data_IF_579811221378
#
_entry.id   IF_579811221378
#
_cell.length_a   1.000
_cell.length_b   1.000
_cell.length_c   1.000
_cell.angle_alpha   90.00
_cell.angle_beta   90.00
_cell.angle_gamma   90.00
#
_symmetry.space_group_name_H-M   'P 1'
#
loop_
_entity.id
_entity.type
_entity.pdbx_description
1 polymer ?
#
# COMPACT_ATOMS: atom_id res chain seq x y z
N UNK A 1 7.09 22.02 -1.81
CA UNK A 1 8.22 22.60 -1.93
C UNK A 1 8.20 22.83 -0.25
N UNK A 2 8.69 22.28 1.11
CA UNK A 2 8.64 21.97 2.36
C UNK A 2 10.08 23.21 2.44
N UNK A 3 10.42 23.56 1.08
CA UNK A 3 11.82 24.46 2.19
C UNK A 3 11.09 25.45 2.06
N UNK A 4 10.94 26.01 2.85
CA UNK A 4 10.58 27.13 3.73
C UNK A 4 12.02 27.67 4.33
N UNK A 5 12.63 29.29 3.93
CA UNK A 5 13.79 29.29 4.14
C UNK A 5 13.78 29.89 5.74
N UNK A 6 13.05 29.02 6.67
CA UNK A 6 13.27 29.43 8.17
C UNK A 6 13.66 28.14 8.75
N UNK A 7 13.92 27.23 8.29
CA UNK A 7 14.42 26.26 9.07
C UNK A 7 13.39 25.14 9.38
N UNK A 8 11.67 25.84 9.49
CA UNK A 8 10.86 24.59 10.30
C UNK A 8 10.44 23.97 9.57
N UNK A 9 11.15 22.63 9.28
CA UNK A 9 10.25 21.18 8.86
C UNK A 9 9.53 20.59 9.68
N UNK A 10 8.70 21.41 10.62
CA UNK A 10 8.25 21.53 11.62
C UNK A 10 6.44 20.99 11.48
N UNK A 11 6.59 22.18 10.10
CA UNK A 11 5.24 22.78 10.11
C UNK A 11 4.56 22.22 8.73
N UNK A 12 5.14 20.80 7.69
CA UNK A 12 4.98 20.39 6.98
C UNK A 12 3.66 19.59 7.01
N UNK A 13 2.20 19.99 6.65
CA UNK A 13 1.20 18.80 6.66
C UNK A 13 1.49 17.77 5.89
N UNK A 14 2.22 16.51 6.00
CA UNK A 14 1.92 15.42 4.76
C UNK A 14 0.94 14.88 4.56
N UNK A 15 -0.39 14.97 5.27
CA UNK A 15 -1.37 14.12 4.59
C UNK A 15 -1.84 15.37 3.88
N UNK A 16 -1.91 17.26 3.84
CA UNK A 16 -2.09 17.57 2.97
C UNK A 16 -1.28 17.52 1.91
N UNK A 17 -0.25 17.62 1.39
CA UNK A 17 0.58 17.30 0.67
C UNK A 17 -0.11 16.22 0.00
N UNK A 18 0.12 15.39 0.85
CA UNK A 18 -0.22 13.72 -0.28
C UNK A 18 -1.41 13.77 -0.99
N UNK A 19 -2.27 14.23 0.04
CA UNK A 19 -3.56 14.84 -0.46
C UNK A 19 -3.73 15.39 -1.62
N UNK A 20 -2.84 16.76 -2.29
CA UNK A 20 -3.01 16.92 -3.33
C UNK A 20 -2.24 16.27 -3.96
N UNK A 21 -1.00 15.96 -3.87
CA UNK A 21 -0.03 14.97 -4.50
C UNK A 21 -0.99 14.54 -5.50
N UNK A 22 -2.00 13.02 -4.76
CA UNK A 22 -2.42 12.27 -5.25
C UNK A 22 -3.96 13.03 -6.00
N UNK A 23 -4.17 14.46 -6.06
CA UNK A 23 -5.32 15.11 -6.34
C UNK A 23 -6.55 14.64 -6.11
N UNK A 24 -6.63 14.67 -4.62
CA UNK A 24 -7.89 13.90 -3.84
C UNK A 24 -8.22 15.06 -3.00
N UNK A 25 -7.83 16.41 -3.19
CA UNK A 25 -8.92 17.51 -2.10
C UNK A 25 -9.78 17.40 -1.84
N UNK A 26 -10.60 17.16 -2.52
CA UNK A 26 -11.89 16.81 -2.60
C UNK A 26 -12.85 15.61 -1.86
N UNK A 27 -12.10 14.86 -1.80
CA UNK A 27 -12.46 13.06 -1.53
C UNK A 27 -12.08 13.46 -0.01
N UNK A 28 -13.43 12.93 0.64
CA UNK A 28 -14.01 12.09 2.02
C UNK A 28 -12.94 10.98 2.60
N UNK A 29 -13.17 11.24 3.62
CA UNK A 29 -11.94 10.62 5.17
C UNK A 29 -12.44 9.00 3.97
N UNK A 30 -13.65 8.42 3.84
CA UNK A 30 -13.96 7.50 3.37
C UNK A 30 -13.01 6.85 2.02
N UNK A 31 -12.57 8.13 1.34
CA UNK A 31 -11.42 7.54 0.02
C UNK A 31 -10.01 7.84 0.46
N UNK A 32 -9.23 9.09 1.41
CA UNK A 32 -8.55 9.73 1.87
C UNK A 32 -8.66 9.56 3.41
N UNK A 33 -7.82 8.57 4.08
CA UNK A 33 -7.56 8.98 5.26
C UNK A 33 -5.75 8.65 5.43
N UNK A 34 -5.11 10.26 6.62
CA UNK A 34 -4.52 10.03 6.83
C UNK A 34 -4.02 10.30 7.76
N UNK A 35 -3.12 9.33 8.79
CA UNK A 35 -2.85 9.56 10.33
C UNK A 35 -1.26 10.39 10.70
N UNK A 36 -1.07 11.35 11.61
CA UNK A 36 0.08 11.81 11.67
C UNK A 36 0.59 11.52 13.01
N UNK A 37 1.77 11.42 13.27
CA UNK A 37 2.49 11.22 14.84
C UNK A 37 2.48 12.78 15.29
N UNK A 38 3.23 12.99 16.79
CA UNK A 38 3.41 14.01 17.03
C UNK A 38 3.95 14.93 16.40
N UNK A 39 5.04 14.56 15.22
CA UNK A 39 6.12 15.65 14.74
C UNK A 39 5.52 15.80 13.46
N UNK A 40 3.91 15.76 13.14
CA UNK A 40 3.12 16.64 12.11
C UNK A 40 4.00 15.06 10.78
N UNK A 41 4.37 13.88 11.19
CA UNK A 41 5.30 12.95 9.55
C UNK A 41 4.02 12.56 9.68
N UNK A 42 3.92 11.75 8.20
CA UNK A 42 2.37 10.53 8.11
C UNK A 42 3.21 9.51 8.36
N UNK A 43 2.51 8.96 9.27
CA UNK A 43 2.78 7.43 9.74
C UNK A 43 1.34 6.80 9.11
N UNK A 44 0.31 7.06 8.59
CA UNK A 44 -0.53 6.05 8.24
C UNK A 44 -1.50 7.03 6.97
N UNK A 45 -1.45 5.66 5.87
CA UNK A 45 -2.22 6.22 4.73
C UNK A 45 -3.53 5.04 4.37
N UNK A 46 -4.12 5.73 4.14
CA UNK A 46 -5.67 4.65 3.72
C UNK A 46 -5.99 5.39 2.46
N UNK A 47 -6.15 4.79 0.75
CA UNK A 47 -6.34 5.56 -0.23
C UNK A 47 -7.06 4.35 -0.66
N UNK A 48 -8.96 4.34 -1.11
CA UNK A 48 -9.81 3.85 -1.17
C UNK A 48 -10.44 4.09 -2.05
N UNK A 49 -10.75 3.47 -3.32
CA UNK A 49 -11.76 3.49 -4.59
C UNK A 49 -11.21 4.36 -5.52
N UNK A 50 -10.14 4.63 -5.84
CA UNK A 50 -9.45 5.56 -6.58
C UNK A 50 -8.08 4.84 -7.60
N UNK A 51 -8.22 4.96 -8.77
CA UNK A 51 -7.25 4.26 -9.53
C UNK A 51 -5.59 4.89 -9.09
N UNK A 52 -4.88 4.34 -8.71
CA UNK A 52 -3.43 4.60 -8.31
C UNK A 52 -2.62 3.88 -9.67
N UNK A 53 -1.72 4.85 -10.04
CA UNK A 53 -0.40 4.43 -11.36
C UNK A 53 0.44 5.00 -10.73
N UNK A 54 1.56 3.89 -10.96
CA UNK A 54 3.09 3.99 -10.74
C UNK A 54 3.58 4.82 -10.30
N UNK A 55 3.24 5.82 -10.70
CA UNK A 55 3.60 7.83 -10.15
C UNK A 55 3.00 7.70 -8.83
N UNK A 56 2.15 7.42 -8.56
CA UNK A 56 1.16 7.54 -7.08
C UNK A 56 1.37 6.55 -5.89
N UNK A 57 2.15 4.95 -6.40
CA UNK A 57 2.72 4.55 -5.61
C UNK A 57 4.52 4.69 -5.54
N UNK A 58 4.89 5.44 -6.48
CA UNK A 58 6.49 5.97 -6.48
C UNK A 58 6.38 6.81 -5.15
N UNK A 59 5.34 7.88 -4.90
CA UNK A 59 5.59 8.66 -4.11
C UNK A 59 5.02 8.40 -3.20
N UNK A 60 4.09 7.10 -3.08
CA UNK A 60 3.95 7.00 -1.03
C UNK A 60 5.02 6.14 -0.84
N UNK A 61 5.37 5.32 -1.43
CA UNK A 61 6.74 4.12 -1.11
C UNK A 61 7.84 5.10 -0.87
N UNK A 62 7.89 6.05 -1.48
CA UNK A 62 9.30 7.02 -0.65
C UNK A 62 9.42 7.68 0.46
N UNK A 63 8.27 7.81 0.98
CA UNK A 63 7.60 7.99 2.47
C UNK A 63 8.19 7.24 3.97
N UNK A 64 9.56 7.39 4.28
CA UNK A 64 10.09 7.17 5.17
C UNK A 64 9.28 7.13 6.61
N UNK A 65 8.67 7.43 6.49
CA UNK A 65 7.75 7.26 8.42
C UNK A 65 6.49 6.59 7.96
N UNK A 66 6.03 5.89 6.61
CA UNK A 66 5.03 5.16 6.96
C UNK A 66 5.03 3.61 7.82
N UNK A 67 4.29 3.42 8.79
CA UNK A 67 3.90 2.28 9.57
C UNK A 67 3.04 1.85 8.97
N UNK A 68 1.96 1.98 8.79
CA UNK A 68 1.00 1.00 8.15
C UNK A 68 0.30 2.17 6.68
N UNK A 69 0.10 1.49 5.71
CA UNK A 69 -0.40 1.87 4.76
C UNK A 69 -1.30 1.01 3.70
N UNK A 70 -2.50 1.16 3.72
CA UNK A 70 -3.80 0.62 3.30
C UNK A 70 -4.48 1.37 2.05
N UNK A 71 -4.46 -0.16 0.77
CA UNK A 71 -4.89 0.35 -0.55
C UNK A 71 -6.23 -0.62 -0.94
N UNK A 72 -7.21 0.16 -1.12
CA UNK A 72 -8.33 -0.34 -1.04
C UNK A 72 -8.93 -0.20 -2.69
N UNK A 73 -9.52 -1.24 -3.59
CA UNK A 73 -10.09 -1.02 -4.75
C UNK A 73 -9.40 0.38 -5.67
N UNK A 74 -8.17 0.23 -5.93
CA UNK A 74 -6.84 1.25 -6.44
C UNK A 74 -6.91 0.59 -7.51
N UNK A 75 -7.28 -0.23 -8.13
CA UNK A 75 -6.89 -0.94 -9.74
C UNK A 75 -5.34 -1.09 -9.62
N UNK A 76 -4.73 -1.27 -8.79
CA UNK A 76 -3.16 -1.34 -8.82
C UNK A 76 -2.75 -3.18 -9.46
N UNK A 77 -2.32 -3.33 -10.30
CA UNK A 77 -1.47 -4.20 -11.01
C UNK A 77 -0.34 -4.35 -11.14
N UNK A 78 0.67 -5.39 -10.99
CA UNK A 78 2.19 -5.24 -10.92
C UNK A 78 2.65 -4.47 -11.60
N UNK A 79 2.06 -4.04 -12.99
CA UNK A 79 3.37 -3.23 -13.28
C UNK A 79 3.09 -1.95 -12.54
N UNK A 80 2.19 -1.81 -11.68
CA UNK A 80 1.64 -0.54 -10.99
C UNK A 80 2.81 -0.30 -9.83
N UNK A 81 3.87 -1.28 -9.72
CA UNK A 81 5.01 -1.01 -8.60
C UNK A 81 6.04 -0.55 -9.27
N UNK A 82 6.37 0.35 -9.03
CA UNK A 82 7.72 0.91 -9.04
C UNK A 82 8.76 0.00 -8.87
N UNK A 83 10.25 -0.54 -10.14
CA UNK A 83 10.80 -1.09 -9.92
C UNK A 83 11.91 -0.62 -9.53
N UNK A 84 12.82 -0.72 -8.37
CA UNK A 84 13.77 -0.59 -7.77
C UNK A 84 13.47 0.19 -6.77
N UNK A 85 12.34 0.49 -6.39
CA UNK A 85 11.99 1.17 -5.17
C UNK A 85 12.46 0.35 -3.84
N UNK A 86 12.82 0.89 -2.91
CA UNK A 86 13.36 0.73 -1.69
C UNK A 86 12.22 1.27 -0.06
N UNK A 87 11.77 -0.15 0.15
CA UNK A 87 10.14 0.21 0.25
C UNK A 87 10.55 0.76 2.23
N UNK A 88 9.67 1.54 2.42
CA UNK A 88 9.82 1.75 4.40
C UNK A 88 10.32 1.15 5.01
N UNK A 89 11.29 0.92 5.69
CA UNK A 89 12.22 0.37 6.26
C UNK A 89 10.88 -0.24 7.88
N UNK A 90 10.12 0.65 8.27
CA UNK A 90 9.31 1.55 8.74
C UNK A 90 8.01 0.78 9.11
N UNK A 91 7.75 0.30 7.58
CA UNK A 91 6.75 0.08 7.34
C UNK A 91 6.37 -1.76 7.79
N UNK A 92 5.27 -1.87 8.80
CA UNK A 92 5.01 -3.07 9.67
C UNK A 92 3.77 -3.61 9.64
N UNK A 93 2.61 -2.35 9.04
CA UNK A 93 1.50 -2.98 8.26
C UNK A 93 1.01 -3.25 6.72
N UNK A 94 1.20 -3.71 5.63
CA UNK A 94 0.57 -3.52 4.11
C UNK A 94 -0.82 -4.17 3.91
N UNK A 95 -1.82 -3.49 3.73
CA UNK A 95 -3.13 -4.29 3.25
C UNK A 95 -3.24 -3.56 1.75
N UNK A 96 -3.24 -4.85 0.73
CA UNK A 96 -3.71 -4.05 -0.77
C UNK A 96 -4.99 -5.23 -1.20
N UNK A 97 -6.11 -4.70 -0.97
CA UNK A 97 -6.91 -5.67 -1.03
C UNK A 97 -8.10 -4.96 -2.04
N UNK A 98 -8.75 -6.30 -2.76
CA UNK A 98 -9.89 -5.77 -3.47
C UNK A 98 -9.11 -4.81 -5.15
N UNK A 99 -8.04 -5.48 -5.31
CA UNK A 99 -6.98 -4.86 -6.64
C UNK A 99 -6.61 -5.93 -7.20
N UNK A 100 -6.15 -5.79 -8.48
CA UNK A 100 -5.88 -6.70 -9.82
C UNK A 100 -4.61 -7.13 -9.65
N UNK A 101 -3.39 -7.43 -8.51
CA UNK A 101 -2.71 -8.03 -8.58
C UNK A 101 -2.65 -9.74 -8.89
N UNK A 102 -1.85 -9.58 -10.14
CA UNK A 102 -1.70 -11.81 -10.81
C UNK A 102 -0.27 -12.20 -9.90
N UNK A 103 0.60 -11.16 -9.98
CA UNK A 103 1.87 -12.26 -8.74
C UNK A 103 2.03 -10.97 -7.78
N UNK A 104 2.61 -11.67 -7.10
CA UNK A 104 3.17 -11.21 -5.89
C UNK A 104 4.83 -10.26 -5.83
N UNK A 105 5.08 -9.36 -5.60
CA UNK A 105 6.56 -8.64 -5.99
C UNK A 105 7.23 -9.57 -5.49
N UNK A 106 8.67 -9.59 -5.35
CA UNK A 106 9.85 -10.49 -4.75
C UNK A 106 9.93 -9.65 -3.35
N UNK A 107 9.86 -8.45 -3.44
CA UNK A 107 10.29 -7.66 -2.11
C UNK A 107 9.42 -8.16 -0.87
N UNK A 108 8.10 -8.10 -1.09
CA UNK A 108 7.19 -9.00 -0.37
C UNK A 108 7.35 -10.25 0.37
N UNK A 109 8.11 -10.75 -0.56
CA UNK A 109 8.52 -12.35 0.12
C UNK A 109 9.79 -12.14 0.78
N UNK A 110 10.63 -11.54 1.01
CA UNK A 110 11.59 -10.99 1.96
C UNK A 110 10.87 -10.01 2.97
N UNK A 111 10.20 -9.43 3.15
CA UNK A 111 9.74 -8.58 4.21
C UNK A 111 9.13 -8.87 5.36
N UNK A 112 9.36 -8.03 6.50
CA UNK A 112 8.91 -8.85 7.88
C UNK A 112 7.81 -8.42 8.28
N UNK A 113 6.72 -7.75 6.98
CA UNK A 113 6.10 -7.05 7.26
C UNK A 113 4.25 -8.09 7.80
N UNK A 114 3.53 -7.46 8.28
CA UNK A 114 1.81 -7.97 8.25
C UNK A 114 1.82 -8.04 6.55
N UNK A 115 0.97 -8.69 5.92
CA UNK A 115 0.56 -8.33 4.63
C UNK A 115 -0.52 -9.05 4.57
N UNK A 116 -1.92 -8.26 3.44
CA UNK A 116 -3.20 -9.04 3.25
C UNK A 116 -3.16 -8.34 1.82
N UNK A 117 -3.32 -9.64 0.78
CA UNK A 117 -3.09 -9.24 -0.45
C UNK A 117 -4.96 -9.70 -0.96
N UNK A 118 -5.76 -10.29 -0.04
CA UNK A 118 -7.35 -10.66 -0.10
C UNK A 118 -8.13 -10.15 -0.86
N UNK A 119 -8.35 -10.62 -2.24
CA UNK A 119 -9.22 -10.52 -2.73
C UNK A 119 -8.80 -9.88 -4.34
N UNK A 120 -7.33 -9.88 -4.11
CA UNK A 120 -6.91 -10.08 -5.86
C UNK A 120 -6.74 -11.31 -6.64
N UNK A 121 -6.53 -10.99 -7.65
CA UNK A 121 -6.63 -12.16 -9.13
C UNK A 121 -5.40 -13.29 -8.69
N UNK A 122 -4.49 -13.19 -7.72
CA UNK A 122 -3.63 -14.07 -7.01
C UNK A 122 -3.73 -15.12 -7.74
N UNK A 123 -3.16 -17.13 -7.88
CA UNK A 123 -3.62 -17.95 -8.58
C UNK A 123 -3.73 -18.15 -6.98
N UNK A 124 -4.63 -19.00 -6.57
CA UNK A 124 -4.54 -19.99 -5.38
C UNK A 124 -3.29 -20.92 -5.31
N UNK A 125 -2.30 -21.38 -6.65
CA UNK A 125 -1.85 -22.15 -6.23
C UNK A 125 -0.26 -20.90 -5.76
N UNK A 126 -0.51 -19.59 -5.90
CA UNK A 126 0.30 -18.80 -5.67
C UNK A 126 0.11 -18.62 -3.88
N UNK A 127 -1.10 -18.12 -3.55
CA UNK A 127 -1.89 -17.96 -2.37
C UNK A 127 -1.40 -19.13 -1.16
N UNK A 128 -1.21 -20.49 -1.77
CA UNK A 128 -1.33 -21.74 -1.08
C UNK A 128 0.73 -21.87 -1.00
N UNK A 129 1.48 -21.46 -1.87
CA UNK A 129 2.57 -21.15 -1.86
C UNK A 129 3.18 -20.07 -0.96
N UNK A 130 2.56 -19.15 -1.04
CA UNK A 130 2.84 -18.31 0.33
C UNK A 130 2.30 -18.56 1.72
N UNK A 131 0.87 -18.88 1.71
CA UNK A 131 0.29 -19.30 3.11
C UNK A 131 0.92 -20.31 3.50
N UNK A 132 2.02 -21.21 2.98
CA UNK A 132 2.64 -22.53 3.60
C UNK A 132 4.02 -22.65 3.57
N UNK A 133 4.71 -21.52 3.13
CA UNK A 133 6.35 -21.81 2.61
C UNK A 133 7.12 -21.24 4.09
N UNK A 134 7.87 -22.00 4.50
CA UNK A 134 9.77 -21.57 4.55
C UNK A 134 10.13 -20.61 3.73
N UNK A 135 9.98 -19.12 3.65
CA UNK A 135 10.74 -18.43 2.82
C UNK A 135 10.13 -17.60 2.93
N UNK A 136 8.95 -16.94 3.11
CA UNK A 136 8.44 -15.85 3.56
C UNK A 136 8.49 -15.30 5.01
N UNK A 137 9.32 -14.41 4.99
CA UNK A 137 9.42 -13.98 6.56
C UNK A 137 8.30 -13.05 7.64
N UNK A 138 7.28 -12.75 6.96
CA UNK A 138 6.45 -11.32 7.05
C UNK A 138 5.86 -12.34 8.67
N UNK A 139 5.76 -11.54 9.65
CA UNK A 139 4.54 -12.11 10.82
C UNK A 139 3.40 -12.78 10.53
N UNK A 140 2.46 -12.27 9.52
CA UNK A 140 1.04 -12.69 9.19
C UNK A 140 1.05 -12.12 7.62
N UNK A 141 0.56 -13.72 6.93
CA UNK A 141 0.18 -13.27 5.22
C UNK A 141 -1.30 -13.62 5.36
N UNK A 142 -1.99 -12.62 4.65
CA UNK A 142 -3.41 -13.29 4.34
C UNK A 142 -3.58 -12.68 2.42
N UNK A 143 -3.81 -13.94 2.40
CA UNK A 143 -3.85 -14.45 0.77
C UNK A 143 -5.79 -15.01 0.80
N UNK A 144 -6.59 -14.69 0.26
CA UNK A 144 -7.71 -14.99 0.16
C UNK A 144 -8.40 -14.23 -1.43
N UNK A 145 -8.97 -15.44 -2.39
CA UNK A 145 -9.22 -15.30 -3.69
C UNK A 145 -10.62 -14.81 -3.35
N UNK A 146 -10.48 -13.94 -4.38
CA UNK A 146 -12.39 -13.17 -4.73
C UNK A 146 -12.87 -14.10 -4.90
N UNK A 147 -14.21 -14.35 -3.97
CA UNK A 147 -15.06 -15.42 -4.13
C UNK A 147 -16.32 -15.44 -5.75
N UNK A 148 -15.67 -14.89 -6.40
CA UNK A 148 -15.96 -14.67 -7.51
C UNK A 148 -15.67 -15.49 -8.53
N UNK A 149 -14.73 -16.41 -8.29
CA UNK A 149 -14.12 -17.26 -9.08
C UNK A 149 -14.77 -18.81 -8.72
N UNK A 150 -15.61 -18.71 -7.60
CA UNK A 150 -15.92 -20.31 -7.51
C UNK A 150 -17.47 -20.02 -7.55
N UNK A 151 -17.51 -18.92 -8.33
CA UNK A 151 -19.20 -19.26 -8.78
C UNK A 151 -19.32 -19.59 -10.40
N UNK A 152 -18.02 -20.16 -11.03
CA UNK A 152 -18.07 -20.89 -12.31
C UNK A 152 -17.78 -22.29 -12.67
N UNK A 153 -17.87 -22.74 -11.39
CA UNK A 153 -16.88 -24.53 -11.34
C UNK A 153 -17.99 -25.36 -10.94
N UNK A 154 -19.25 -24.89 -11.35
CA UNK A 154 -20.59 -25.83 -10.97
C UNK A 154 -21.43 -26.12 -12.03
#
# INVERSE_FOLDING_TARGET
NCDGNDGSKSDCDFCAITKDYLKLNDAGEDIFKCEKDSTNTMTELTINGVPLIKRNLEYIFAQSALTKLILINNEITDETFPSGVTFPTTLSELTITNNKLTEVPDWIKTSEQKVNLSNNLLSTGLCNSINGQDGYKGEEFICSLNNSDDINKL
#
